data_IF_811243850880
#
_entry.id   IF_811243850880
#
_cell.length_a   1.000
_cell.length_b   1.000
_cell.length_c   1.000
_cell.angle_alpha   90.00
_cell.angle_beta   90.00
_cell.angle_gamma   90.00
#
_symmetry.space_group_name_H-M   'P 1'
#
loop_
_entity.id
_entity.type
_entity.pdbx_description
1 polymer ?
#
# COMPACT_ATOMS: atom_id res chain seq x y z
N UNK A 1 -1.33 -9.61 57.29
CA UNK A 1 -1.09 -11.04 56.43
C UNK A 1 -1.78 -10.57 55.37
N UNK A 2 -2.98 -10.26 55.26
CA UNK A 2 -4.20 -9.64 54.58
C UNK A 2 -3.51 -8.82 53.77
N UNK A 3 -3.03 -7.60 53.98
CA UNK A 3 -2.55 -6.44 53.29
C UNK A 3 -1.61 -6.93 51.92
N UNK A 4 -0.59 -7.46 52.68
CA UNK A 4 0.75 -7.96 51.79
C UNK A 4 0.09 -8.59 50.47
N UNK A 5 -0.82 -9.94 50.90
CA UNK A 5 -1.61 -10.45 49.95
C UNK A 5 -2.11 -9.50 48.85
N UNK A 6 -2.77 -8.85 49.40
CA UNK A 6 -3.69 -7.61 48.20
C UNK A 6 -2.23 -7.00 47.12
N UNK A 7 -1.77 -6.68 48.27
CA UNK A 7 -0.53 -5.66 47.45
C UNK A 7 0.14 -6.30 46.27
N UNK A 8 0.55 -7.96 46.41
CA UNK A 8 1.28 -9.00 45.63
C UNK A 8 0.07 -8.93 44.05
N UNK A 9 -1.14 -9.18 44.55
CA UNK A 9 -2.02 -9.44 43.27
C UNK A 9 -2.24 -8.01 42.21
N UNK A 10 -2.12 -6.48 43.34
CA UNK A 10 -1.93 -5.71 42.40
C UNK A 10 -0.86 -5.47 41.45
N UNK A 11 0.12 -5.84 41.93
CA UNK A 11 1.37 -5.97 41.39
C UNK A 11 1.87 -6.49 40.40
N UNK A 12 0.90 -8.17 40.58
CA UNK A 12 1.28 -9.13 39.64
C UNK A 12 0.06 -8.96 37.97
N UNK A 13 -1.09 -8.28 38.61
CA UNK A 13 -1.59 -7.69 37.79
C UNK A 13 -1.77 -6.84 36.89
N UNK A 14 -1.18 -5.76 37.60
CA UNK A 14 0.03 -4.48 37.00
C UNK A 14 0.87 -5.11 35.64
N UNK A 15 2.00 -5.94 36.18
CA UNK A 15 2.77 -6.39 35.60
C UNK A 15 2.10 -7.66 34.11
N UNK A 16 1.29 -8.41 34.31
CA UNK A 16 0.11 -8.61 33.39
C UNK A 16 -0.37 -7.97 32.40
N UNK A 17 -0.94 -6.68 32.74
CA UNK A 17 -1.62 -5.50 31.79
C UNK A 17 -0.37 -5.18 31.20
N UNK A 18 0.64 -4.61 31.69
CA UNK A 18 1.88 -3.71 30.99
C UNK A 18 2.03 -5.11 30.05
N UNK A 19 2.75 -6.15 30.21
CA UNK A 19 2.60 -7.20 28.65
C UNK A 19 1.48 -7.37 27.88
N UNK A 20 0.55 -7.21 28.62
CA UNK A 20 -0.46 -7.71 27.40
C UNK A 20 -0.25 -6.13 26.22
N UNK A 21 -0.28 -5.21 27.36
CA UNK A 21 0.06 -3.87 26.33
C UNK A 21 1.12 -3.41 25.28
N UNK A 22 2.01 -4.17 25.59
CA UNK A 22 3.48 -4.64 24.99
C UNK A 22 3.25 -5.43 23.90
N UNK A 23 2.49 -6.80 24.46
CA UNK A 23 2.25 -7.59 22.87
C UNK A 23 1.25 -7.07 21.94
N UNK A 24 -0.28 -6.11 22.34
CA UNK A 24 -0.79 -5.15 21.47
C UNK A 24 -0.03 -4.15 20.61
N UNK A 25 0.66 -3.70 20.92
CA UNK A 25 1.94 -2.74 20.33
C UNK A 25 2.59 -3.33 19.16
N UNK A 26 2.89 -4.89 19.66
CA UNK A 26 3.82 -5.10 18.28
C UNK A 26 2.69 -5.78 17.72
N UNK A 27 1.93 -5.62 17.40
CA UNK A 27 0.85 -5.75 16.51
C UNK A 27 0.61 -5.31 15.56
N UNK A 28 0.68 -4.93 14.19
CA UNK A 28 0.38 -4.63 13.18
C UNK A 28 -0.72 -4.21 12.71
N UNK A 29 -1.54 -3.34 13.23
CA UNK A 29 -3.25 -3.28 13.23
C UNK A 29 -2.88 -2.96 11.84
N UNK A 30 -3.41 -3.73 10.68
CA UNK A 30 -3.79 -3.22 9.28
C UNK A 30 -4.57 -3.00 9.55
N UNK A 31 -4.89 -1.06 8.75
CA UNK A 31 -5.94 0.08 8.76
C UNK A 31 -7.08 -0.79 8.12
N UNK A 32 -8.52 -0.65 9.09
CA UNK A 32 -9.96 -1.25 8.66
C UNK A 32 -10.46 -0.11 6.98
N UNK A 33 -9.88 1.11 7.50
CA UNK A 33 -10.54 2.09 6.89
C UNK A 33 -9.19 2.86 6.39
N UNK A 34 -9.31 3.24 5.27
CA UNK A 34 -8.17 4.36 4.61
C UNK A 34 -8.93 5.83 4.48
N UNK A 35 -8.43 6.91 4.24
CA UNK A 35 -9.15 8.14 3.61
C UNK A 35 -7.83 8.71 2.26
N UNK A 36 -8.64 8.64 1.29
CA UNK A 36 -7.70 8.97 0.26
C UNK A 36 -7.89 10.33 0.26
N UNK A 37 -6.77 11.11 0.27
CA UNK A 37 -7.32 12.23 0.23
C UNK A 37 -6.19 13.66 -1.19
N UNK A 38 -6.35 12.34 -2.17
CA UNK A 38 -5.59 12.96 -3.51
C UNK A 38 -6.60 12.54 -4.46
N UNK A 39 -6.92 13.27 -6.03
CA UNK A 39 -7.08 12.99 -7.06
C UNK A 39 -6.57 11.98 -7.79
N UNK A 40 -5.83 10.67 -7.09
CA UNK A 40 -5.04 9.96 -7.75
C UNK A 40 -6.08 8.62 -7.88
N UNK A 41 -7.07 8.53 -7.05
CA UNK A 41 -8.25 7.54 -6.55
C UNK A 41 -9.60 8.56 -5.95
N UNK A 42 -10.47 7.99 -6.31
CA UNK A 42 -12.00 8.65 -6.08
C UNK A 42 -11.48 9.25 -4.36
N UNK A 43 -11.41 10.23 -3.90
CA UNK A 43 -11.29 11.20 -2.83
C UNK A 43 -12.92 10.56 -1.68
N UNK A 44 -11.76 9.71 -0.64
CA UNK A 44 -13.15 9.67 0.31
C UNK A 44 -12.49 8.77 1.55
N UNK A 45 -13.50 8.12 2.06
CA UNK A 45 -13.49 7.04 3.07
C UNK A 45 -13.62 5.73 2.44
N UNK A 46 -12.73 4.77 2.29
CA UNK A 46 -12.84 3.37 1.74
C UNK A 46 -12.30 2.28 3.10
N UNK A 47 -12.88 1.44 2.80
CA UNK A 47 -12.79 0.39 3.72
C UNK A 47 -12.01 -0.75 3.11
N UNK A 48 -11.34 -1.28 3.98
CA UNK A 48 -9.80 -2.34 3.86
C UNK A 48 -10.44 -4.00 4.07
N UNK A 49 -10.55 -4.98 2.63
CA UNK A 49 -10.99 -5.70 2.63
C UNK A 49 -10.14 -6.81 3.19
N UNK A 50 -9.76 -8.01 4.19
CA UNK A 50 -9.00 -8.78 4.32
C UNK A 50 -8.25 -9.08 3.09
N UNK A 51 -6.70 -9.86 3.74
CA UNK A 51 -5.50 -10.10 2.06
C UNK A 51 -5.94 -11.40 1.65
N UNK A 52 -6.94 -12.21 2.33
CA UNK A 52 -7.21 -13.48 1.55
C UNK A 52 -7.95 -13.32 0.21
N UNK A 53 -8.36 -11.94 0.04
CA UNK A 53 -8.93 -11.45 -1.14
C UNK A 53 -8.14 -11.22 -2.45
N UNK A 54 -6.43 -11.20 -2.26
CA UNK A 54 -5.47 -11.15 -2.97
C UNK A 54 -5.13 -12.02 -3.65
N UNK A 55 -5.71 -13.34 -3.69
CA UNK A 55 -5.61 -14.41 -4.92
C UNK A 55 -6.46 -14.16 -6.21
N UNK A 56 -7.69 -13.29 -5.92
CA UNK A 56 -9.00 -13.35 -6.95
C UNK A 56 -8.73 -11.92 -7.66
N UNK A 57 -7.64 -10.88 -7.16
CA UNK A 57 -7.52 -9.18 -8.11
C UNK A 57 -8.06 -9.08 -9.23
N UNK A 58 -8.75 -8.36 -9.46
CA UNK A 58 -9.25 -8.28 -11.13
C UNK A 58 -9.11 -6.83 -11.64
N UNK A 59 -8.91 -6.73 -13.16
CA UNK A 59 -8.86 -5.47 -13.34
C UNK A 59 -9.87 -4.54 -13.17
N UNK A 60 -9.47 -3.32 -12.18
CA UNK A 60 -10.31 -2.41 -11.93
C UNK A 60 -11.24 -2.32 -10.53
N UNK A 61 -10.31 -3.31 -9.48
CA UNK A 61 -9.92 -3.64 -8.48
C UNK A 61 -9.30 -2.08 -7.72
N UNK A 62 -9.34 -1.55 -6.47
CA UNK A 62 -8.40 -1.03 -5.72
C UNK A 62 -7.85 -1.91 -5.07
N UNK A 63 -6.39 -1.15 -5.12
CA UNK A 63 -5.51 -2.28 -3.76
C UNK A 63 -4.54 -1.23 -3.23
N UNK A 64 -4.80 -1.53 -2.00
CA UNK A 64 -3.97 -1.24 -0.74
C UNK A 64 -3.00 -1.54 -0.58
N UNK A 65 -1.21 -1.07 -0.80
CA UNK A 65 -0.11 -1.33 -0.61
C UNK A 65 0.86 -0.60 0.01
N UNK A 66 1.95 -1.10 0.14
CA UNK A 66 3.29 -0.49 0.64
C UNK A 66 4.18 -0.68 -0.27
N UNK A 67 4.79 0.66 -0.75
CA UNK A 67 5.93 1.08 -1.71
C UNK A 67 6.79 -0.12 -0.85
N UNK A 68 7.85 -1.02 -2.17
CA UNK A 68 9.01 -1.08 -1.73
C UNK A 68 10.04 0.05 -0.97
N UNK A 69 10.79 -0.25 -0.30
CA UNK A 69 11.79 0.50 0.34
C UNK A 69 12.46 1.74 -0.28
N UNK A 70 12.97 1.31 -1.92
CA UNK A 70 13.46 2.55 -2.24
C UNK A 70 12.56 3.57 -3.28
N UNK A 71 11.18 3.00 -3.15
CA UNK A 71 10.34 3.37 -3.67
C UNK A 71 9.91 4.61 -2.74
N UNK A 72 9.69 4.00 -1.60
CA UNK A 72 8.73 4.97 -0.59
C UNK A 72 9.78 5.83 0.16
N UNK A 73 11.36 5.61 0.42
CA UNK A 73 12.18 6.44 0.34
C UNK A 73 12.32 7.91 -1.15
N UNK A 74 11.88 7.87 -2.38
CA UNK A 74 12.06 8.13 -3.25
C UNK A 74 10.54 9.28 -3.14
N UNK A 75 9.69 8.77 -2.55
CA UNK A 75 8.37 9.11 -2.82
C UNK A 75 8.34 10.12 -0.97
N UNK A 76 8.71 9.79 -0.58
CA UNK A 76 9.09 10.83 0.71
C UNK A 76 9.83 12.10 0.72
N UNK A 77 11.30 12.01 0.22
CA UNK A 77 12.45 12.69 -0.39
C UNK A 77 11.54 13.85 -1.47
N UNK A 78 10.91 13.28 -2.15
CA UNK A 78 10.13 13.98 -3.31
C UNK A 78 8.62 14.38 -2.77
N UNK A 79 8.65 14.37 -1.31
CA UNK A 79 7.04 15.02 -0.79
C UNK A 79 5.47 14.49 -1.85
N UNK A 80 5.52 13.07 -2.02
CA UNK A 80 4.72 12.48 -3.13
C UNK A 80 4.18 11.62 -2.06
N UNK A 81 4.68 10.80 -1.08
CA UNK A 81 3.83 10.04 -0.03
C UNK A 81 4.67 10.08 1.25
N UNK A 82 4.18 10.44 2.52
CA UNK A 82 4.74 10.18 3.52
C UNK A 82 6.00 8.23 3.80
N UNK A 83 6.77 8.64 4.66
CA UNK A 83 7.27 7.12 4.79
C UNK A 83 6.17 5.92 5.87
N UNK A 84 5.97 4.81 5.52
CA UNK A 84 5.27 4.39 6.02
C UNK A 84 3.38 4.27 5.56
N UNK A 85 3.17 5.71 5.41
CA UNK A 85 1.72 5.05 4.23
C UNK A 85 1.40 4.66 3.06
N UNK A 86 0.45 3.81 3.47
CA UNK A 86 0.13 2.68 1.98
C UNK A 86 0.20 3.84 1.04
N UNK A 87 -0.04 3.11 -0.06
CA UNK A 87 -0.31 3.65 -1.52
C UNK A 87 -2.10 2.88 -1.83
N UNK A 88 -3.60 3.62 -2.48
CA UNK A 88 -3.93 3.61 -2.81
C UNK A 88 -4.62 3.72 -4.36
N UNK A 89 -4.43 2.22 -5.00
CA UNK A 89 -4.38 2.53 -6.31
C UNK A 89 -5.75 1.53 -7.36
N UNK A 90 -5.61 1.97 -8.56
CA UNK A 90 -6.52 0.92 -9.18
C UNK A 90 -5.61 -0.31 -9.85
N UNK A 91 -6.26 -1.24 -10.08
CA UNK A 91 -5.26 -2.19 -10.97
C UNK A 91 -5.87 -2.18 -12.12
N UNK A 92 -5.19 -1.78 -13.34
CA UNK A 92 -4.93 -1.55 -14.41
C UNK A 92 -4.62 -3.13 -15.54
N UNK A 93 -3.87 -4.05 -14.94
CA UNK A 93 -3.41 -5.39 -15.61
C UNK A 93 -2.97 -6.38 -13.79
N UNK A 94 -3.74 -7.40 -14.62
CA UNK A 94 -3.30 -8.82 -13.91
C UNK A 94 -2.58 -9.39 -14.16
N UNK A 95 -2.00 -10.75 -13.76
CA UNK A 95 -1.41 -11.93 -14.05
C UNK A 95 -1.37 -12.74 -15.26
N UNK A 96 -0.25 -12.68 -16.06
CA UNK A 96 -0.66 -13.36 -17.48
C UNK A 96 -1.03 -12.09 -18.86
N UNK A 97 -0.96 -10.91 -18.39
CA UNK A 97 -1.27 -9.83 -19.54
C UNK A 97 -0.35 -9.15 -19.92
N UNK A 98 0.38 -8.65 -20.63
CA UNK A 98 1.72 -7.82 -20.92
C UNK A 98 0.99 -6.45 -21.20
N UNK A 99 2.28 -5.81 -20.65
CA UNK A 99 2.26 -4.10 -20.00
C UNK A 99 3.66 -3.90 -20.86
N UNK A 100 3.28 -3.10 -22.03
CA UNK A 100 4.05 -2.00 -22.36
C UNK A 100 4.19 -0.82 -22.55
N UNK A 101 5.53 -0.34 -22.77
CA UNK A 101 5.27 1.40 -22.82
C UNK A 101 6.21 1.43 -23.70
N UNK A 102 6.07 2.33 -24.82
CA UNK A 102 6.53 2.73 -26.03
C UNK A 102 6.32 4.24 -26.46
N UNK A 103 7.22 5.06 -26.00
CA UNK A 103 7.29 6.27 -26.54
C UNK A 103 6.51 7.46 -26.10
N UNK A 104 6.42 6.59 -24.38
CA UNK A 104 5.18 7.38 -23.46
C UNK A 104 3.99 6.95 -23.56
N UNK A 105 3.21 6.12 -24.41
CA UNK A 105 2.29 5.07 -24.53
C UNK A 105 2.52 3.93 -23.96
N UNK A 106 1.46 3.79 -23.22
CA UNK A 106 1.66 2.68 -21.84
C UNK A 106 0.12 1.79 -22.52
N UNK A 107 0.74 0.54 -22.84
CA UNK A 107 -0.51 -0.36 -22.95
C UNK A 107 -0.96 -1.77 -22.65
N UNK A 108 -1.80 -2.17 -22.72
CA UNK A 108 -2.18 -3.51 -21.90
C UNK A 108 -2.74 -4.59 -23.25
N UNK A 109 -2.26 -6.13 -23.22
CA UNK A 109 -2.61 -6.50 -24.20
C UNK A 109 -2.63 -5.99 -25.63
N UNK A 110 -1.90 -5.04 -25.76
CA UNK A 110 -1.50 -3.93 -27.30
C UNK A 110 -3.31 -3.05 -27.38
N UNK A 111 -3.68 -2.67 -26.28
CA UNK A 111 -4.54 -1.33 -25.96
C UNK A 111 -3.80 -0.43 -25.32
N UNK A 112 -3.73 0.81 -25.81
CA UNK A 112 -3.28 1.71 -25.28
C UNK A 112 -4.64 2.00 -24.03
N UNK A 113 -3.53 2.75 -22.63
CA UNK A 113 -5.02 2.87 -21.69
C UNK A 113 -4.15 3.62 -20.92
N UNK A 114 -3.07 4.66 -21.02
CA UNK A 114 -2.45 5.24 -19.87
C UNK A 114 -1.23 6.47 -20.91
N UNK A 115 -1.09 7.47 -20.87
CA UNK A 115 0.59 8.52 -21.13
C UNK A 115 1.41 8.34 -19.69
N UNK A 116 2.63 8.34 -19.98
CA UNK A 116 3.92 8.61 -19.42
C UNK A 116 4.21 9.87 -18.89
N UNK A 117 3.65 10.20 -18.03
CA UNK A 117 4.23 11.91 -18.22
C UNK A 117 6.05 11.85 -17.70
N UNK A 118 6.37 12.66 -18.28
CA UNK A 118 7.92 13.06 -18.21
C UNK A 118 8.42 13.69 -17.00
N UNK A 119 7.90 14.54 -16.46
CA UNK A 119 7.94 15.35 -15.10
C UNK A 119 6.72 15.05 -14.20
N UNK A 120 6.55 15.17 -13.34
CA UNK A 120 5.74 15.86 -11.93
C UNK A 120 5.22 16.95 -12.12
N UNK A 121 4.43 17.42 -10.98
CA UNK A 121 3.24 18.72 -10.91
C UNK A 121 4.74 19.84 -10.55
N UNK A 122 5.75 19.46 -10.61
CA UNK A 122 6.85 20.14 -9.71
C UNK A 122 7.71 20.40 -10.68
N UNK A 123 7.38 20.15 -11.95
CA UNK A 123 8.58 20.00 -12.64
C UNK A 123 9.60 19.37 -13.38
N UNK A 124 9.84 17.77 -11.93
CA UNK A 124 10.90 17.16 -11.54
C UNK A 124 10.57 16.27 -12.75
N UNK A 125 11.85 14.93 -13.23
CA UNK A 125 11.76 14.58 -14.42
C UNK A 125 11.12 12.62 -13.59
N UNK A 126 10.60 12.73 -13.86
CA UNK A 126 10.15 11.34 -13.41
C UNK A 126 10.74 9.66 -13.62
N UNK A 127 11.10 9.05 -13.36
CA UNK A 127 11.55 7.79 -13.81
C UNK A 127 10.77 7.02 -15.03
N UNK A 128 11.29 7.04 -16.16
CA UNK A 128 11.10 6.05 -17.55
C UNK A 128 11.38 4.82 -17.15
N UNK A 129 10.38 3.60 -17.87
CA UNK A 129 10.93 2.55 -18.22
C UNK A 129 10.23 2.98 -19.55
N UNK A 130 10.69 2.03 -20.50
CA UNK A 130 10.41 1.15 -21.80
C UNK A 130 10.53 -0.06 -22.12
N UNK A 131 9.87 -0.86 -23.33
CA UNK A 131 9.76 -2.18 -23.20
C UNK A 131 8.45 -2.64 -22.80
N UNK A 132 8.56 -4.07 -23.23
CA UNK A 132 7.47 -5.25 -22.70
C UNK A 132 7.60 -5.75 -21.66
N UNK A 133 6.31 -6.45 -21.09
CA UNK A 133 6.80 -7.51 -19.85
C UNK A 133 5.15 -7.98 -19.98
N UNK A 134 5.51 -9.44 -19.54
CA UNK A 134 4.17 -10.35 -19.41
C UNK A 134 4.30 -10.43 -17.74
N UNK A 135 2.86 -10.20 -16.75
CA UNK A 135 3.19 -9.84 -15.68
C UNK A 135 3.25 -11.49 -15.07
N UNK A 136 4.42 -11.64 -14.46
CA UNK A 136 4.32 -13.48 -13.74
C UNK A 136 3.21 -13.42 -12.45
N UNK A 137 2.61 -14.37 -12.30
CA UNK A 137 1.46 -14.45 -11.34
C UNK A 137 1.84 -14.00 -9.98
N UNK A 138 1.08 -13.62 -9.61
CA UNK A 138 1.08 -13.25 -8.12
C UNK A 138 1.58 -11.59 -8.55
N UNK A 139 1.99 -11.05 -9.76
CA UNK A 139 1.77 -9.16 -9.98
C UNK A 139 0.85 -8.90 -10.76
N UNK A 140 0.55 -7.72 -10.45
CA UNK A 140 -0.24 -6.68 -10.51
C UNK A 140 0.61 -5.05 -11.46
N UNK A 141 -0.16 -4.51 -11.89
CA UNK A 141 0.10 -3.39 -12.74
C UNK A 141 -0.89 -2.60 -12.55
N UNK A 142 -0.32 -1.40 -11.95
CA UNK A 142 -1.65 -0.38 -11.37
C UNK A 142 -1.17 1.27 -11.35
N UNK A 143 -1.69 1.87 -11.49
CA UNK A 143 -1.86 3.42 -12.34
C UNK A 143 -3.02 4.36 -11.18
#
# INVERSE_FOLDING_TARGET
MKRDRRNRHAVLLAMLAGLLLLAASAVQARPLVVWNATASTPVGLWHVLPAASRKHLRVGDYVLFWPDRRSARLFARRGYLPRGVPLLKRVAAVAGQTVCERDREVSIDDRAIARALPVDGRGRRLAAWSGCGRLPNGEIFVL
#
